data_IF_673824695517
#
_entry.id   IF_673824695517
#
_cell.length_a   1.000
_cell.length_b   1.000
_cell.length_c   1.000
_cell.angle_alpha   90.00
_cell.angle_beta   90.00
_cell.angle_gamma   90.00
#
_symmetry.space_group_name_H-M   'P 1'
#
loop_
_entity.id
_entity.type
_entity.pdbx_description
1 polymer ?
#
# COMPACT_ATOMS: atom_id res chain seq x y z
N UNK A 1 1.52 -1.41 -20.98
CA UNK A 1 1.93 -2.92 -19.96
C UNK A 1 0.68 -3.99 -19.61
N UNK A 2 0.96 -4.80 -19.62
CA UNK A 2 -0.08 -6.26 -19.52
C UNK A 2 -0.18 -5.91 -17.85
N UNK A 3 -1.38 -5.81 -17.39
CA UNK A 3 -2.02 -5.51 -16.38
C UNK A 3 -1.53 -7.26 -15.43
N UNK A 4 -1.31 -6.56 -14.23
CA UNK A 4 -0.74 -8.46 -13.76
C UNK A 4 -2.40 -9.09 -13.32
N UNK A 5 -1.87 -10.68 -13.75
CA UNK A 5 -2.58 -11.58 -14.14
C UNK A 5 -2.58 -12.12 -12.95
N UNK A 6 -1.15 -13.06 -12.64
CA UNK A 6 -0.72 -13.49 -11.50
C UNK A 6 -0.77 -13.22 -10.34
N UNK A 7 -0.75 -13.91 -8.56
CA UNK A 7 -0.66 -13.25 -7.51
C UNK A 7 0.44 -12.88 -7.60
N UNK A 8 1.37 -13.77 -7.96
CA UNK A 8 3.16 -13.40 -8.38
C UNK A 8 3.54 -12.22 -8.99
N UNK A 9 2.76 -11.78 -10.28
CA UNK A 9 2.69 -10.64 -11.21
C UNK A 9 2.63 -9.65 -9.77
N UNK A 10 1.78 -9.28 -8.54
CA UNK A 10 1.08 -8.41 -8.40
C UNK A 10 2.01 -8.43 -7.01
N UNK A 11 2.91 -9.55 -6.89
CA UNK A 11 4.07 -9.47 -5.31
C UNK A 11 4.92 -8.73 -6.69
N UNK A 12 5.67 -9.02 -7.47
CA UNK A 12 6.36 -8.02 -8.27
C UNK A 12 6.67 -6.83 -8.44
N UNK A 13 5.38 -6.18 -8.95
CA UNK A 13 4.58 -4.98 -8.77
C UNK A 13 4.97 -4.37 -7.65
N UNK A 14 4.64 -5.17 -6.53
CA UNK A 14 4.69 -4.37 -5.35
C UNK A 14 6.30 -4.27 -4.65
N UNK A 15 6.87 -4.99 -5.17
CA UNK A 15 8.59 -5.07 -4.93
C UNK A 15 8.63 -3.65 -5.79
N UNK A 16 8.71 -3.61 -7.00
CA UNK A 16 9.33 -2.46 -8.15
C UNK A 16 8.49 -1.26 -7.33
N UNK A 17 7.18 -0.93 -6.75
CA UNK A 17 6.85 0.42 -6.44
C UNK A 17 6.90 0.43 -4.89
N UNK A 18 8.00 -0.60 -4.01
CA UNK A 18 8.34 -0.43 -2.71
C UNK A 18 9.77 0.14 -3.12
N UNK A 19 10.76 -0.24 -4.02
CA UNK A 19 11.82 0.27 -4.17
C UNK A 19 12.22 1.26 -5.31
N UNK A 20 10.83 1.59 -5.79
CA UNK A 20 10.73 3.39 -6.06
C UNK A 20 10.93 3.82 -4.91
N UNK A 21 9.92 3.51 -3.63
CA UNK A 21 9.51 4.62 -2.73
C UNK A 21 10.78 4.66 -1.91
N UNK A 22 11.46 3.67 -1.89
CA UNK A 22 13.41 4.13 -0.98
C UNK A 22 14.16 4.70 -2.20
N UNK A 23 14.60 4.29 -3.31
CA UNK A 23 15.30 4.95 -4.19
C UNK A 23 14.44 6.74 -3.79
N UNK A 24 13.31 6.66 -3.73
CA UNK A 24 13.01 8.64 -4.02
C UNK A 24 13.03 9.01 -2.54
N UNK A 25 13.18 8.16 -1.24
CA UNK A 25 13.23 8.93 -0.42
C UNK A 25 14.15 9.98 0.35
N UNK A 26 15.53 9.36 -0.02
CA UNK A 26 16.67 10.34 0.37
C UNK A 26 16.79 11.69 -0.41
N UNK A 27 16.16 11.79 -1.23
CA UNK A 27 16.34 13.00 -2.85
C UNK A 27 14.77 14.14 -2.39
N UNK A 28 13.93 13.11 -1.99
CA UNK A 28 12.62 13.60 -1.66
C UNK A 28 12.14 13.37 -0.52
N UNK A 29 12.53 13.57 0.34
CA UNK A 29 11.92 13.49 1.67
C UNK A 29 10.82 14.10 2.47
N UNK A 30 10.40 15.46 1.93
CA UNK A 30 10.06 16.39 1.78
C UNK A 30 8.70 16.04 0.77
N UNK A 31 9.03 15.28 0.30
CA UNK A 31 7.92 15.01 -0.63
C UNK A 31 6.79 13.73 -0.66
N UNK A 32 5.65 13.76 -0.80
CA UNK A 32 4.21 12.65 -0.36
C UNK A 32 4.79 11.68 -1.67
N UNK A 33 5.93 12.11 -2.91
CA UNK A 33 5.95 11.07 -3.95
C UNK A 33 6.74 9.81 -3.23
N UNK A 34 7.43 9.21 -2.27
CA UNK A 34 7.70 8.11 -1.53
C UNK A 34 6.46 7.31 -0.86
N UNK A 35 5.86 8.45 -0.22
CA UNK A 35 4.67 7.56 0.75
C UNK A 35 3.74 7.22 -0.37
N UNK A 36 3.49 8.00 -1.41
CA UNK A 36 2.59 7.65 -2.57
C UNK A 36 2.72 6.38 -3.62
N UNK A 37 4.04 6.00 -3.54
CA UNK A 37 4.74 5.19 -3.81
C UNK A 37 4.53 3.95 -3.22
N UNK A 38 5.13 3.93 -1.56
CA UNK A 38 4.80 2.89 -0.87
C UNK A 38 3.39 2.20 -0.80
N UNK A 39 1.96 3.57 -1.15
CA UNK A 39 0.62 2.71 -1.01
C UNK A 39 0.78 1.92 -2.17
N UNK A 40 0.99 2.52 -2.71
CA UNK A 40 0.79 1.29 -4.50
C UNK A 40 1.33 0.28 -4.05
N UNK A 41 2.69 0.00 -2.97
CA UNK A 41 3.16 -1.67 -2.79
C UNK A 41 2.29 -2.00 -1.64
N UNK A 42 1.19 -1.65 -0.94
CA UNK A 42 0.74 -2.14 -0.47
C UNK A 42 -1.04 -2.72 -1.22
N UNK A 43 -1.08 -1.88 -1.76
CA UNK A 43 -2.53 -2.13 -2.89
C UNK A 43 -1.97 -3.26 -3.66
N UNK A 44 -0.78 -3.14 -4.40
CA UNK A 44 -0.49 -4.55 -5.14
C UNK A 44 -0.29 -5.92 -4.27
N UNK A 45 0.64 -5.67 -2.95
CA UNK A 45 -0.16 -6.58 -2.10
C UNK A 45 -1.51 -7.11 -1.06
N UNK A 46 -2.36 -6.74 -1.17
CA UNK A 46 -3.57 -6.58 -0.92
C UNK A 46 -4.01 -7.62 -2.02
N UNK A 47 -3.74 -6.76 -3.21
CA UNK A 47 -4.58 -7.50 -4.24
C UNK A 47 -3.68 -8.81 -4.85
N UNK A 48 -2.50 -9.16 -4.55
CA UNK A 48 -1.81 -10.62 -4.30
C UNK A 48 -2.57 -11.82 -3.66
N UNK A 49 -2.65 -11.33 -2.29
CA UNK A 49 -3.33 -11.64 -1.40
C UNK A 49 -5.07 -12.04 -1.65
N UNK A 50 -5.48 -10.99 -2.24
CA UNK A 50 -7.18 -11.39 -2.61
C UNK A 50 -7.26 -12.52 -4.11
N UNK A 51 -6.05 -12.38 -4.84
CA UNK A 51 -6.09 -13.62 -5.75
C UNK A 51 -5.35 -14.77 -5.19
N UNK A 52 -4.52 -14.96 -4.57
CA UNK A 52 -4.05 -15.98 -3.80
C UNK A 52 -5.53 -16.89 -2.91
N UNK A 53 -6.10 -15.90 -2.64
CA UNK A 53 -6.78 -16.47 -1.63
C UNK A 53 -8.54 -16.54 -2.56
N UNK A 54 -8.51 -16.38 -3.84
CA UNK A 54 -9.80 -16.38 -4.66
C UNK A 54 -10.57 -15.26 -3.91
N UNK A 55 -10.50 -14.52 -3.45
CA UNK A 55 -11.55 -13.62 -2.94
C UNK A 55 -11.58 -12.38 -4.48
N UNK A 56 -12.44 -12.03 -4.28
CA UNK A 56 -13.27 -10.78 -5.11
C UNK A 56 -13.06 -10.01 -4.90
N UNK A 57 -12.27 -8.88 -6.15
CA UNK A 57 -12.30 -7.51 -5.84
C UNK A 57 -11.96 -6.71 -6.95
N UNK A 58 -12.51 -5.31 -6.67
CA UNK A 58 -12.22 -4.69 -7.92
C UNK A 58 -10.92 -4.45 -8.72
N UNK A 59 -10.64 -4.28 -9.94
CA UNK A 59 -9.07 -4.29 -10.61
C UNK A 59 -9.02 -2.84 -10.56
N UNK A 60 -10.03 -1.96 -10.81
CA UNK A 60 -10.16 -1.06 -11.59
C UNK A 60 -10.59 0.08 -10.78
N UNK A 61 -10.74 1.52 -11.55
CA UNK A 61 -11.49 2.71 -11.00
C UNK A 61 -10.96 2.65 -9.76
N UNK A 62 -11.53 4.24 -9.14
CA UNK A 62 -11.81 4.02 -7.36
C UNK A 62 -11.79 2.72 -6.41
N UNK A 63 -12.53 2.13 -7.26
CA UNK A 63 -12.57 1.02 -6.01
C UNK A 63 -11.32 0.33 -5.99
N UNK A 64 -10.73 -0.09 -7.49
CA UNK A 64 -9.08 -0.41 -7.42
C UNK A 64 -7.95 -0.29 -6.54
N UNK A 65 -8.62 1.40 -6.27
CA UNK A 65 -6.96 1.92 -5.34
C UNK A 65 -8.21 2.30 -3.89
N UNK A 66 -8.70 1.33 -3.77
CA UNK A 66 -8.93 1.70 -2.54
C UNK A 66 -8.49 0.92 -1.23
N UNK A 67 -7.44 1.28 -0.67
CA UNK A 67 -6.65 0.46 0.37
C UNK A 67 -7.67 0.08 1.39
N UNK A 68 -8.80 0.98 2.28
CA UNK A 68 -9.85 0.65 2.85
C UNK A 68 -10.22 -0.84 2.42
N UNK A 69 -11.15 -0.68 1.33
CA UNK A 69 -12.09 -1.50 0.66
C UNK A 69 -10.95 -3.01 0.45
N UNK A 70 -10.00 -2.69 -0.40
CA UNK A 70 -9.53 -4.00 0.00
C UNK A 70 -8.63 -4.61 0.80
N UNK A 71 -8.39 -3.88 1.94
CA UNK A 71 -8.14 -4.23 3.43
C UNK A 71 -9.33 -5.24 3.88
N UNK A 72 -10.30 -5.00 3.70
CA UNK A 72 -11.70 -5.40 4.56
C UNK A 72 -11.86 -6.45 3.26
N UNK A 73 -11.82 -6.58 2.04
CA UNK A 73 -11.83 -7.45 1.20
C UNK A 73 -11.41 -8.72 1.43
N UNK A 74 -10.09 -8.65 1.95
CA UNK A 74 -8.98 -9.76 2.47
C UNK A 74 -9.75 -10.44 3.43
N UNK A 75 -10.48 -9.86 4.47
CA UNK A 75 -11.05 -10.40 5.20
C UNK A 75 -9.87 -9.69 6.97
N UNK A 76 -9.58 -8.83 6.94
CA UNK A 76 -8.36 -8.41 7.96
C UNK A 76 -9.09 -6.69 8.44
N UNK A 77 -9.20 -7.69 9.71
CA UNK A 77 -9.77 -6.29 10.49
C UNK A 77 -8.58 -5.31 10.93
N UNK A 78 -9.59 -4.01 10.96
CA UNK A 78 -8.84 -2.75 11.11
C UNK A 78 -8.12 -2.83 12.88
N UNK A 79 -8.44 -3.86 13.63
CA UNK A 79 -7.82 -3.92 14.91
C UNK A 79 -6.14 -4.73 14.59
N UNK A 80 -6.09 -5.04 13.12
CA UNK A 80 -4.85 -5.86 12.87
C UNK A 80 -3.76 -5.53 12.62
N UNK A 81 -3.76 -3.74 12.62
CA UNK A 81 -2.79 -2.70 12.36
C UNK A 81 -2.43 -2.49 13.55
N UNK A 82 -2.60 -2.36 14.39
CA UNK A 82 -1.66 -3.01 16.18
C UNK A 82 -2.00 -0.80 16.27
N UNK A 83 -1.43 0.05 15.18
CA UNK A 83 -1.37 1.26 15.33
C UNK A 83 -2.82 1.89 14.45
N UNK A 84 -3.49 2.27 15.29
CA UNK A 84 -4.78 2.87 15.17
C UNK A 84 -5.16 4.59 14.83
N UNK A 85 -4.21 4.84 14.75
CA UNK A 85 -3.78 6.40 14.52
C UNK A 85 -2.29 7.08 14.64
N UNK A 86 -1.75 5.86 13.74
CA UNK A 86 -0.37 6.07 13.39
C UNK A 86 -0.15 6.04 11.89
N UNK A 87 0.86 5.77 11.57
CA UNK A 87 1.26 6.12 9.72
C UNK A 87 0.50 4.23 9.35
N UNK A 88 0.52 3.30 9.79
CA UNK A 88 -0.11 2.86 9.09
C UNK A 88 -1.67 2.74 8.88
N UNK A 89 -1.88 3.48 9.90
CA UNK A 89 -4.09 3.80 10.02
C UNK A 89 -3.63 4.98 8.71
N UNK A 90 -2.89 5.55 8.29
CA UNK A 90 -2.93 6.76 7.07
C UNK A 90 -3.31 5.78 5.96
N UNK A 91 -2.85 4.81 5.99
CA UNK A 91 -2.33 4.28 4.61
C UNK A 91 -4.25 3.40 4.25
N UNK A 92 -4.82 3.13 4.90
CA UNK A 92 -6.05 2.70 5.15
C UNK A 92 -6.92 3.54 5.27
N UNK A 93 -7.13 4.64 5.95
CA UNK A 93 -8.28 5.95 6.26
C UNK A 93 -7.82 6.75 5.27
N UNK A 94 -6.86 7.19 4.83
CA UNK A 94 -6.28 8.76 4.17
C UNK A 94 -5.51 8.67 2.97
N UNK A 95 -5.01 7.53 2.71
CA UNK A 95 -4.36 7.28 1.60
C UNK A 95 -5.15 7.45 0.29
N UNK A 96 -5.33 7.92 -0.88
CA UNK A 96 -5.74 7.95 -1.86
C UNK A 96 -4.82 8.34 -3.32
N UNK A 97 -5.45 7.88 -3.80
CA UNK A 97 -4.73 8.40 -5.70
C UNK A 97 -4.47 9.84 -5.39
N UNK A 98 -5.42 10.71 -4.85
CA UNK A 98 -5.01 12.34 -4.98
C UNK A 98 -3.91 12.67 -4.69
N UNK A 99 -3.24 11.93 -3.44
CA UNK A 99 -1.85 12.92 -3.06
C UNK A 99 -1.01 12.89 -4.51
N UNK A 100 -1.07 12.37 -5.57
CA UNK A 100 0.06 12.34 -6.62
C UNK A 100 -0.30 13.83 -7.23
N UNK A 101 -1.32 14.60 -6.69
CA UNK A 101 -1.18 15.82 -6.96
C UNK A 101 -0.95 17.35 -5.98
N UNK A 102 -0.55 16.06 -4.39
CA UNK A 102 0.57 17.02 -3.74
C UNK A 102 1.83 17.08 -3.75
N UNK A 103 2.54 17.93 -3.95
CA UNK A 103 4.04 18.32 -3.89
C UNK A 103 4.67 17.98 -2.57
N UNK A 104 4.07 18.49 -1.41
CA UNK A 104 4.77 18.23 -0.37
C UNK A 104 3.90 17.54 0.88
N UNK A 105 4.47 16.96 1.91
CA UNK A 105 4.31 16.15 3.04
C UNK A 105 3.45 17.22 3.95
N UNK A 106 3.81 18.46 4.07
CA UNK A 106 3.33 19.41 5.18
C UNK A 106 1.93 19.30 5.67
N UNK A 107 1.14 18.89 4.74
CA UNK A 107 -0.29 18.92 5.16
C UNK A 107 -0.66 17.15 5.48
N UNK A 108 0.48 16.15 5.72
CA UNK A 108 0.14 14.99 6.56
C UNK A 108 0.58 15.39 7.86
N UNK A 109 0.07 14.16 8.71
CA UNK A 109 0.32 13.96 10.36
C UNK A 109 1.59 13.88 10.78
N UNK A 110 2.19 12.31 9.44
CA UNK A 110 3.65 12.25 9.50
C UNK A 110 4.66 12.23 8.58
N UNK A 111 5.37 12.02 8.73
CA UNK A 111 7.14 12.46 7.65
C UNK A 111 6.74 11.08 6.62
N UNK A 112 7.73 11.53 5.90
CA UNK A 112 7.84 10.65 4.62
C UNK A 112 8.56 9.59 4.63
N UNK A 113 9.38 9.34 5.91
CA UNK A 113 10.13 8.24 6.20
C UNK A 113 9.33 7.27 7.15
N UNK A 114 8.71 7.88 8.04
CA UNK A 114 7.62 7.16 8.70
C UNK A 114 6.84 6.49 8.25
N UNK A 115 6.08 6.95 6.58
CA UNK A 115 4.66 6.58 5.95
C UNK A 115 5.70 5.17 5.01
N UNK A 116 6.72 5.66 4.61
CA UNK A 116 7.81 4.24 4.02
C UNK A 116 7.84 3.56 4.97
N UNK A 117 8.46 3.04 6.03
CA UNK A 117 8.41 2.60 7.08
C UNK A 117 7.11 1.40 7.14
N UNK A 118 6.16 2.19 8.05
CA UNK A 118 4.98 1.73 7.98
C UNK A 118 4.78 0.84 6.77
N UNK A 119 4.47 1.50 5.53
CA UNK A 119 4.30 0.47 4.04
C UNK A 119 5.61 -0.73 4.61
N UNK A 120 6.46 -0.62 4.50
CA UNK A 120 7.54 -2.22 4.51
C UNK A 120 6.74 -2.91 5.52
N UNK A 121 6.25 -2.65 6.74
CA UNK A 121 5.86 -3.38 8.18
C UNK A 121 4.59 -3.78 7.74
N UNK A 122 3.53 -3.45 6.60
CA UNK A 122 2.33 -3.54 6.26
C UNK A 122 2.66 -4.50 5.37
N UNK A 123 3.35 -4.57 4.55
CA UNK A 123 3.65 -5.16 2.85
C UNK A 123 4.38 -6.54 2.97
N UNK A 124 5.13 -6.50 4.59
CA UNK A 124 5.43 -7.37 5.04
C UNK A 124 4.54 -8.39 5.69
N UNK A 125 3.63 -7.62 6.72
CA UNK A 125 2.56 -8.62 7.03
C UNK A 125 2.15 -9.19 6.73
N UNK A 126 1.30 -8.67 5.05
CA UNK A 126 0.76 -9.28 4.19
C UNK A 126 1.14 -10.09 3.44
N UNK A 127 2.48 -10.14 3.13
CA UNK A 127 3.44 -11.41 2.68
C UNK A 127 3.64 -12.55 3.70
N UNK A 128 3.57 -12.36 4.56
CA UNK A 128 3.43 -13.53 5.97
C UNK A 128 2.01 -14.08 6.07
N UNK A 129 0.99 -13.70 5.73
CA UNK A 129 -0.68 -13.94 5.54
C UNK A 129 -0.59 -14.51 3.92
N UNK A 130 0.12 -14.04 3.18
CA UNK A 130 0.01 -14.96 1.84
C UNK A 130 0.80 -15.86 1.67
N UNK A 131 2.15 -16.00 2.70
CA UNK A 131 2.67 -17.49 2.62
C UNK A 131 2.37 -18.67 3.98
N UNK A 132 1.33 -17.99 4.20
CA UNK A 132 0.34 -18.99 5.21
C UNK A 132 -0.81 -19.64 4.75
N UNK A 133 -1.29 -19.37 3.41
CA UNK A 133 -2.49 -19.70 2.96
C UNK A 133 -1.79 -19.83 1.34
#
# INVERSE_FOLDING_TARGET
>A
MNDPQSFQDWIDTAKERAGDADAMLPIRNTSVGPAYMAGYAIECMLKAYLKKTNRSFSTRGKGGHNLRGLWLSAGFRLSDLTDRSGAKAFFIEDWDTALRYQSNIDELTHSTEELVAAAKQLTGWINKNIQRN
#
